data_IF_084297448979
#
_entry.id   IF_084297448979
#
_cell.length_a   1.000
_cell.length_b   1.000
_cell.length_c   1.000
_cell.angle_alpha   90.00
_cell.angle_beta   90.00
_cell.angle_gamma   90.00
#
_symmetry.space_group_name_H-M   'P 1'
#
loop_
_entity.id
_entity.type
_entity.pdbx_description
1 polymer ?
#
# COMPACT_ATOMS: atom_id res chain seq x y z
N UNK A 1 2.16 16.01 -10.75
CA UNK A 1 2.90 14.28 -11.00
C UNK A 1 4.44 14.30 -10.22
N UNK A 2 4.86 14.06 -9.20
CA UNK A 2 6.15 13.98 -8.38
C UNK A 2 6.66 13.20 -8.51
N UNK A 3 7.46 12.78 -9.76
CA UNK A 3 8.28 11.64 -10.34
C UNK A 3 9.47 12.09 -9.42
N UNK A 4 9.55 11.07 -8.39
CA UNK A 4 10.77 10.94 -7.93
C UNK A 4 10.77 8.90 -8.08
N UNK A 5 11.67 8.78 -9.14
CA UNK A 5 12.21 7.47 -9.66
C UNK A 5 11.23 5.93 -10.09
N UNK A 6 9.96 7.25 -11.06
CA UNK A 6 9.45 5.89 -11.79
C UNK A 6 8.69 4.73 -10.66
N UNK A 7 9.05 4.51 -9.86
CA UNK A 7 8.25 3.65 -9.43
C UNK A 7 6.85 3.89 -8.30
N UNK A 8 5.42 3.26 -8.92
CA UNK A 8 4.57 3.43 -8.36
C UNK A 8 4.72 2.90 -7.10
N UNK A 9 3.93 3.83 -6.24
CA UNK A 9 3.29 3.25 -4.63
C UNK A 9 1.95 3.32 -4.63
N UNK A 10 0.90 2.01 -4.61
CA UNK A 10 -0.38 1.88 -4.75
C UNK A 10 -0.94 1.82 -2.80
N UNK A 11 -1.50 2.64 -2.88
CA UNK A 11 -2.21 2.84 -1.38
C UNK A 11 -3.97 2.17 -1.56
N UNK A 12 -4.10 1.34 -0.33
CA UNK A 12 -5.38 0.69 -0.51
C UNK A 12 -5.68 0.85 1.02
N UNK A 13 -7.08 1.96 1.75
CA UNK A 13 -7.56 1.93 2.40
C UNK A 13 -9.18 0.75 2.64
N UNK A 14 -8.68 0.19 3.35
CA UNK A 14 -10.37 -0.56 3.80
C UNK A 14 -10.49 -0.64 5.26
N UNK A 15 -11.46 -0.09 5.66
CA UNK A 15 -12.34 -0.20 7.14
C UNK A 15 -12.53 -1.74 7.48
N UNK A 16 -12.58 -2.55 6.36
CA UNK A 16 -13.05 -4.20 6.75
C UNK A 16 -11.35 -4.57 7.16
N UNK A 17 -11.43 -5.68 8.48
CA UNK A 17 -10.36 -6.28 8.99
C UNK A 17 -9.60 -7.49 7.61
N UNK A 18 -10.25 -7.62 6.53
CA UNK A 18 -9.33 -8.55 5.40
C UNK A 18 -8.31 -7.58 5.09
N UNK A 19 -7.46 -7.48 5.17
CA UNK A 19 -6.17 -6.85 4.71
C UNK A 19 -6.12 -7.51 3.05
N UNK A 20 -6.79 -6.88 2.15
CA UNK A 20 -6.43 -7.09 0.16
C UNK A 20 -4.98 -6.94 0.36
N UNK A 21 -4.87 -8.07 -0.46
CA UNK A 21 -3.53 -7.90 -1.46
C UNK A 21 -3.92 -7.63 -2.50
N UNK A 22 -2.59 -6.79 -2.88
CA UNK A 22 -2.81 -6.22 -4.50
C UNK A 22 -3.15 -7.32 -5.28
N UNK A 23 -4.04 -6.74 -6.10
CA UNK A 23 -4.86 -7.19 -7.02
C UNK A 23 -3.74 -8.22 -8.04
N UNK A 24 -4.04 -9.28 -8.65
CA UNK A 24 -2.97 -10.12 -9.57
C UNK A 24 -2.32 -9.05 -10.95
N UNK A 25 -3.16 -8.45 -11.34
CA UNK A 25 -3.57 -7.75 -12.51
C UNK A 25 -2.48 -6.19 -11.65
N UNK A 26 -2.36 -5.43 -10.46
CA UNK A 26 -1.52 -4.51 -9.93
C UNK A 26 -0.38 -5.13 -10.12
N UNK A 27 0.17 -6.32 -9.71
CA UNK A 27 1.29 -6.68 -9.52
C UNK A 27 1.87 -7.00 -10.39
N UNK A 28 0.97 -7.23 -11.74
CA UNK A 28 1.28 -8.12 -13.42
C UNK A 28 1.85 -6.55 -13.96
N UNK A 29 0.68 -5.91 -13.77
CA UNK A 29 0.84 -4.33 -14.64
C UNK A 29 2.30 -2.97 -14.37
N UNK A 30 2.61 -3.29 -12.75
CA UNK A 30 3.18 -2.70 -12.01
C UNK A 30 4.11 -3.45 -11.11
N UNK A 31 5.13 -4.41 -11.47
CA UNK A 31 5.58 -5.65 -10.88
C UNK A 31 6.78 -5.03 -9.89
N UNK A 32 7.26 -3.65 -10.14
CA UNK A 32 8.36 -2.80 -9.42
C UNK A 32 7.49 -1.75 -8.27
N UNK A 33 6.14 -1.77 -8.69
CA UNK A 33 5.45 -1.15 -7.38
C UNK A 33 4.72 -1.47 -6.71
N UNK A 34 5.29 -0.46 -5.13
CA UNK A 34 4.72 -1.33 -3.88
C UNK A 34 3.11 -1.07 -3.59
N UNK A 35 2.54 -1.67 -3.09
CA UNK A 35 1.06 -2.16 -2.80
C UNK A 35 0.85 -2.51 -1.29
N UNK A 36 0.29 -1.46 -0.90
CA UNK A 36 0.40 -1.23 0.79
C UNK A 36 -1.35 -0.96 1.33
N UNK A 37 -1.60 -2.01 2.05
CA UNK A 37 -2.78 -1.95 2.20
C UNK A 37 -3.30 -1.89 3.73
N UNK A 38 -3.27 -0.61 4.00
CA UNK A 38 -3.78 0.01 5.10
C UNK A 38 -5.45 -0.22 5.32
N UNK A 39 -5.76 -1.27 6.95
CA UNK A 39 -7.17 -1.21 7.64
C UNK A 39 -6.95 -1.23 8.72
N UNK A 40 -7.96 -2.09 9.36
CA UNK A 40 -8.46 -1.37 11.12
C UNK A 40 -7.14 -1.98 11.71
N UNK A 41 -6.08 -2.79 11.35
CA UNK A 41 -5.65 -3.92 12.63
C UNK A 41 -4.07 -2.77 12.24
N UNK A 42 -4.00 -2.13 10.94
CA UNK A 42 -2.60 -1.95 10.60
C UNK A 42 -2.49 -0.23 10.68
N UNK A 43 -3.79 0.64 9.73
CA UNK A 43 -3.84 2.06 10.35
C UNK A 43 -3.17 2.91 11.16
N UNK A 44 -3.34 2.24 12.32
CA UNK A 44 -2.32 2.96 13.76
C UNK A 44 -1.35 2.91 13.27
N UNK A 45 -0.57 1.91 13.43
CA UNK A 45 1.17 1.36 12.57
C UNK A 45 1.53 2.00 11.22
N UNK A 46 0.28 2.34 10.33
CA UNK A 46 0.85 3.52 9.27
C UNK A 46 0.94 4.83 10.22
N UNK A 47 0.18 5.48 10.90
CA UNK A 47 -0.12 6.94 11.36
C UNK A 47 1.02 7.10 12.14
N UNK A 48 1.45 6.25 12.89
CA UNK A 48 2.56 6.46 13.77
C UNK A 48 3.81 6.11 13.34
N UNK A 49 4.34 5.54 12.10
CA UNK A 49 5.39 5.68 11.58
C UNK A 49 6.67 4.99 12.28
N UNK A 50 6.89 3.86 12.63
CA UNK A 50 7.86 3.37 13.17
C UNK A 50 9.22 4.28 13.50
N UNK A 51 9.09 5.43 14.67
CA UNK A 51 10.00 5.42 14.89
C UNK A 51 10.97 4.97 16.05
N UNK A 52 11.78 4.36 15.42
CA UNK A 52 12.95 3.49 16.24
C UNK A 52 14.32 3.65 15.66
#
# INVERSE_FOLDING_TARGET
MEESGGRLNGYEFKWRKKATKASKTWLETYPEAGFYAVNRENYLEFLLGDDK
#
